data_IF_606267117173
#
_entry.id   IF_606267117173
#
_cell.length_a   1.000
_cell.length_b   1.000
_cell.length_c   1.000
_cell.angle_alpha   90.00
_cell.angle_beta   90.00
_cell.angle_gamma   90.00
#
_symmetry.space_group_name_H-M   'P 1'
#
loop_
_entity.id
_entity.type
_entity.pdbx_description
1 polymer ?
#
# COMPACT_ATOMS: atom_id res chain seq x y z
N UNK A 1 -29.03 33.90 5.42
CA UNK A 1 -28.13 33.91 6.70
C UNK A 1 -27.09 33.10 6.07
N UNK A 2 -26.45 34.01 6.40
CA UNK A 2 -24.69 33.24 6.13
C UNK A 2 -24.15 32.02 6.58
N UNK A 3 -23.76 30.68 5.84
CA UNK A 3 -23.09 30.12 6.29
C UNK A 3 -21.58 30.67 6.25
N UNK A 4 -20.79 31.25 7.39
CA UNK A 4 -19.99 31.43 7.52
C UNK A 4 -18.71 30.10 7.44
N UNK A 5 -17.76 30.11 6.22
CA UNK A 5 -16.46 29.60 6.58
C UNK A 5 -15.82 29.53 7.82
N UNK A 6 -15.39 29.00 8.60
CA UNK A 6 -14.47 28.99 9.55
C UNK A 6 -13.05 29.38 9.08
N UNK A 7 -12.45 30.07 10.00
CA UNK A 7 -11.15 30.13 9.77
C UNK A 7 -10.08 29.58 9.90
N UNK A 8 -9.33 29.18 8.66
CA UNK A 8 -8.06 28.46 8.60
C UNK A 8 -6.79 28.45 9.99
N UNK A 9 -7.61 27.17 10.83
CA UNK A 9 -5.88 26.99 11.48
C UNK A 9 -4.95 26.56 10.89
N UNK A 10 -3.66 27.21 11.96
CA UNK A 10 -2.15 26.93 11.63
C UNK A 10 -1.88 25.92 11.23
N UNK A 11 -1.79 25.40 10.47
CA UNK A 11 -0.80 24.34 9.63
C UNK A 11 0.23 23.34 10.44
N UNK A 12 -0.04 22.62 11.45
CA UNK A 12 1.16 21.63 11.87
C UNK A 12 1.53 20.87 10.99
N UNK A 13 2.44 20.11 10.65
CA UNK A 13 2.31 19.14 9.23
C UNK A 13 1.79 17.81 10.13
N UNK A 14 0.71 17.63 9.41
CA UNK A 14 -0.33 17.19 9.52
C UNK A 14 0.09 15.23 9.85
N UNK A 15 0.29 14.91 10.32
CA UNK A 15 0.89 13.34 10.64
C UNK A 15 -0.46 12.49 10.52
N UNK A 16 -1.55 13.41 11.04
CA UNK A 16 -3.35 12.95 10.81
C UNK A 16 -3.58 12.59 9.99
N UNK A 17 -3.26 13.22 8.55
CA UNK A 17 -3.47 13.31 7.36
C UNK A 17 -3.16 11.67 6.76
N UNK A 18 -2.35 11.34 6.88
CA UNK A 18 -1.52 9.91 6.90
C UNK A 18 -2.37 8.69 7.64
N UNK A 19 -2.79 9.13 8.89
CA UNK A 19 -3.77 7.94 9.37
C UNK A 19 -5.12 8.29 9.08
N UNK A 20 -5.70 9.11 8.34
CA UNK A 20 -6.99 9.77 8.65
C UNK A 20 -7.46 8.64 6.93
N UNK A 21 -6.26 8.65 6.26
CA UNK A 21 -6.19 7.98 4.53
C UNK A 21 -6.56 6.47 4.97
N UNK A 22 -5.96 6.13 6.08
CA UNK A 22 -5.50 4.32 6.43
C UNK A 22 -6.77 3.63 7.11
N UNK A 23 -7.25 4.69 7.96
CA UNK A 23 -8.62 4.38 9.18
C UNK A 23 -9.69 3.75 8.60
N UNK A 24 -10.07 4.21 6.86
CA UNK A 24 -11.11 3.23 6.70
C UNK A 24 -10.55 1.46 6.46
N UNK A 25 -9.40 2.22 6.03
CA UNK A 25 -8.42 0.66 5.33
C UNK A 25 -8.21 -0.47 5.75
N UNK A 26 -7.94 -0.11 7.49
CA UNK A 26 -7.25 -1.11 8.28
C UNK A 26 -8.95 -2.13 8.36
N UNK A 27 -9.81 -2.30 8.76
CA UNK A 27 -10.24 -3.13 9.15
C UNK A 27 -10.46 -4.21 7.88
N UNK A 28 -10.20 -3.88 6.49
CA UNK A 28 -10.36 -4.92 5.32
C UNK A 28 -8.43 -5.35 5.41
N UNK A 29 -7.28 -4.43 5.63
CA UNK A 29 -6.10 -5.21 5.64
C UNK A 29 -6.35 -6.76 6.88
N UNK A 30 -6.84 -6.10 7.95
CA UNK A 30 -6.30 -6.99 9.34
C UNK A 30 -8.02 -8.32 8.62
N UNK A 31 -8.51 -8.31 7.91
CA UNK A 31 -9.44 -9.19 7.29
C UNK A 31 -8.61 -10.67 6.51
N UNK A 32 -8.09 -9.49 5.28
CA UNK A 32 -7.52 -10.12 4.04
C UNK A 32 -6.12 -10.70 4.50
N UNK A 33 -5.28 -9.77 5.52
CA UNK A 33 -4.23 -10.66 6.35
C UNK A 33 -4.42 -11.72 6.89
N UNK A 34 -6.10 -11.97 8.16
CA UNK A 34 -6.23 -13.31 8.73
C UNK A 34 -6.74 -14.38 7.93
N UNK A 35 -7.49 -13.84 6.59
CA UNK A 35 -7.55 -15.22 6.04
C UNK A 35 -6.25 -15.54 5.20
N UNK A 36 -5.36 -14.57 4.28
CA UNK A 36 -4.26 -14.90 4.15
C UNK A 36 -3.19 -16.18 4.97
N UNK A 37 -3.36 -15.69 6.10
CA UNK A 37 -2.74 -16.70 7.78
C UNK A 37 -2.77 -18.04 7.69
N UNK A 38 -4.37 -17.90 7.71
CA UNK A 38 -5.20 -19.16 7.77
C UNK A 38 -5.02 -19.98 6.75
N UNK A 39 -5.28 -19.34 5.13
CA UNK A 39 -4.96 -20.00 4.15
C UNK A 39 -3.40 -20.65 4.02
N UNK A 40 -2.21 -19.69 5.03
CA UNK A 40 -1.21 -20.38 4.73
C UNK A 40 -0.78 -21.82 5.85
N UNK A 41 -1.66 -21.39 7.09
CA UNK A 41 -1.36 -22.53 7.77
C UNK A 41 -1.96 -24.18 7.49
N UNK A 42 -3.40 -23.84 6.27
CA UNK A 42 -4.11 -25.16 5.76
C UNK A 42 -3.02 -25.87 4.85
N UNK A 43 -2.25 -24.63 4.04
CA UNK A 43 -1.69 -25.09 3.18
C UNK A 43 -0.01 -25.54 3.82
N UNK A 44 0.42 -25.13 5.13
CA UNK A 44 1.44 -26.12 5.56
C UNK A 44 1.61 -27.18 6.31
N UNK A 45 0.12 -27.31 7.17
CA UNK A 45 -0.60 -28.64 7.75
C UNK A 45 -1.39 -29.35 7.32
N UNK A 46 -2.06 -29.34 6.19
CA UNK A 46 -2.48 -30.28 5.33
C UNK A 46 -2.00 -30.67 4.34
N UNK A 47 -1.18 -31.67 3.99
CA UNK A 47 -0.48 -31.79 2.68
C UNK A 47 -1.70 -32.55 1.68
N UNK A 48 -1.38 -32.11 0.54
CA UNK A 48 -2.53 -32.10 -0.16
C UNK A 48 -3.86 -31.45 -0.37
N UNK A 49 -3.67 -30.17 0.10
CA UNK A 49 -4.91 -29.77 0.77
C UNK A 49 -5.59 -29.74 -0.55
N UNK A 50 -5.21 -29.40 -1.34
CA UNK A 50 -6.09 -28.76 -2.73
C UNK A 50 -6.68 -30.71 -3.15
N UNK A 51 -6.13 -31.72 -2.90
CA UNK A 51 -7.02 -33.04 -3.73
C UNK A 51 -8.00 -32.97 -2.61
N UNK A 52 -7.94 -32.75 -1.03
CA UNK A 52 -9.43 -32.62 -0.79
C UNK A 52 -10.44 -32.05 -0.58
N UNK A 53 -11.49 -31.70 -0.98
CA UNK A 53 -12.09 -31.12 -1.62
C UNK A 53 -12.74 -30.25 -0.22
N UNK A 54 -12.62 -30.84 0.61
CA UNK A 54 -13.37 -29.71 1.81
C UNK A 54 -11.87 -28.65 2.33
N UNK A 55 -11.03 -29.29 1.92
CA UNK A 55 -9.74 -27.98 2.54
C UNK A 55 -9.32 -27.10 1.45
N UNK A 56 -9.97 -27.84 0.24
CA UNK A 56 -9.17 -26.84 -1.36
C UNK A 56 -10.55 -25.75 -1.32
N UNK A 57 -11.85 -26.26 -0.35
CA UNK A 57 -12.97 -25.52 -0.50
C UNK A 57 -12.94 -24.02 0.00
N UNK A 58 -12.23 -24.47 1.71
CA UNK A 58 -12.20 -23.18 2.52
C UNK A 58 -10.43 -22.66 2.22
N UNK A 59 -9.49 -23.46 2.00
CA UNK A 59 -8.60 -22.56 1.60
C UNK A 59 -8.61 -21.36 -0.09
N UNK A 60 -9.43 -22.23 -0.44
CA UNK A 60 -9.96 -21.06 -2.08
C UNK A 60 -11.13 -19.55 -1.44
N UNK A 61 -11.90 -19.96 -0.49
CA UNK A 61 -12.87 -19.22 0.36
C UNK A 61 -11.91 -17.87 0.66
N UNK A 62 -11.07 -18.20 1.71
CA UNK A 62 -9.70 -17.64 2.24
C UNK A 62 -9.14 -16.60 1.01
N UNK A 63 -8.66 -17.63 0.54
CA UNK A 63 -7.63 -16.88 -0.69
C UNK A 63 -8.38 -15.48 -1.32
N UNK A 64 -9.81 -15.90 -1.72
CA UNK A 64 -10.76 -15.20 -2.50
C UNK A 64 -10.61 -13.43 -1.88
N UNK A 65 -10.72 -13.53 -0.26
CA UNK A 65 -10.96 -12.51 0.63
C UNK A 65 -9.74 -11.96 0.43
N UNK A 66 -8.61 -12.28 0.69
CA UNK A 66 -7.75 -11.95 0.88
C UNK A 66 -7.09 -11.51 -0.25
N UNK A 67 -7.12 -11.70 -1.73
CA UNK A 67 -6.79 -10.91 -2.98
C UNK A 67 -7.68 -10.41 -3.46
N UNK A 68 -9.05 -10.06 -3.19
CA UNK A 68 -9.79 -9.31 -2.96
C UNK A 68 -9.21 -7.79 -2.39
N UNK A 69 -8.96 -7.70 -1.20
CA UNK A 69 -7.96 -6.96 -0.99
C UNK A 69 -7.50 -6.72 -0.67
N UNK A 70 -6.03 -7.19 -0.93
CA UNK A 70 -4.56 -6.85 -1.72
C UNK A 70 -4.23 -6.82 -3.24
N UNK A 71 -5.02 -6.94 -3.73
CA UNK A 71 -4.72 -6.11 -5.42
C UNK A 71 -5.42 -5.15 -5.60
N UNK A 72 -6.45 -4.97 -4.88
CA UNK A 72 -7.24 -3.77 -4.98
C UNK A 72 -6.98 -2.60 -3.64
N UNK A 73 -5.87 -2.86 -2.80
CA UNK A 73 -6.05 -2.17 -1.96
C UNK A 73 -5.20 -0.43 -2.54
N UNK A 74 -4.52 -0.03 -3.47
CA UNK A 74 -4.27 1.27 -3.90
C UNK A 74 -5.77 1.83 -4.64
N UNK A 75 -6.79 1.07 -4.84
CA UNK A 75 -7.92 1.60 -4.62
C UNK A 75 -8.59 2.19 -4.10
N UNK A 76 -8.51 0.89 -2.49
CA UNK A 76 -9.35 1.62 -1.21
C UNK A 76 -8.70 2.76 -0.85
N UNK A 77 -7.10 3.17 -1.25
CA UNK A 77 -6.39 3.85 -0.34
C UNK A 77 -6.60 5.12 -1.44
N UNK A 78 -6.30 5.13 -2.73
CA UNK A 78 -6.67 6.20 -3.40
C UNK A 78 -8.13 7.10 -3.43
N UNK A 79 -8.84 5.82 -3.02
CA UNK A 79 -10.84 6.33 -2.70
C UNK A 79 -10.43 7.23 -1.60
N UNK A 80 -9.85 6.94 0.05
CA UNK A 80 -9.50 7.51 1.29
C UNK A 80 -8.70 8.72 0.82
N UNK A 81 -8.08 8.85 -0.03
CA UNK A 81 -6.66 9.82 -0.26
C UNK A 81 -7.55 10.93 -0.92
N UNK A 82 -8.33 10.52 -2.13
CA UNK A 82 -9.28 11.28 -2.45
C UNK A 82 -10.21 11.94 -1.65
N UNK A 83 -10.68 11.18 -0.96
CA UNK A 83 -12.27 12.38 -0.06
C UNK A 83 -11.23 12.84 0.94
N UNK A 84 -10.39 12.59 1.67
CA UNK A 84 -9.79 13.32 2.59
C UNK A 84 -9.16 14.48 2.51
N UNK A 85 -8.60 14.41 1.29
CA UNK A 85 -7.96 16.00 0.30
C UNK A 85 -9.71 16.79 -0.16
N UNK A 86 -10.69 16.16 -0.03
CA UNK A 86 -12.06 16.86 -0.52
C UNK A 86 -12.45 16.89 -1.78
N UNK A 87 -11.90 15.95 -2.99
CA UNK A 87 -12.24 15.54 -3.77
C UNK A 87 -13.29 14.47 -3.80
N UNK A 88 -13.57 14.28 -5.15
CA UNK A 88 -14.91 13.04 -5.49
C UNK A 88 -13.94 12.00 -5.21
N UNK A 89 -14.14 10.70 -4.18
CA UNK A 89 -13.80 9.34 -3.58
C UNK A 89 -13.09 8.59 -4.51
N UNK A 90 -14.61 8.06 -5.48
CA UNK A 90 -15.04 6.92 -6.06
C UNK A 90 -13.58 7.65 -7.61
N UNK A 91 -13.50 8.95 -8.08
CA UNK A 91 -12.39 8.58 -9.26
C UNK A 91 -11.07 8.66 -8.17
N UNK A 92 -10.57 8.75 -7.38
CA UNK A 92 -9.36 8.64 -6.07
C UNK A 92 -9.27 7.08 -6.24
N UNK A 93 -10.47 6.63 -6.23
CA UNK A 93 -10.42 5.03 -6.01
C UNK A 93 -10.07 4.35 -7.64
N UNK A 94 -10.60 4.91 -8.34
CA UNK A 94 -9.94 4.44 -10.33
C UNK A 94 -8.62 4.80 -10.14
N UNK A 95 -8.02 6.31 -9.84
CA UNK A 95 -6.45 6.42 -10.54
C UNK A 95 -5.78 5.09 -9.27
N UNK A 96 -6.52 4.68 -8.19
CA UNK A 96 -5.51 3.65 -7.53
C UNK A 96 -6.02 2.36 -8.10
N UNK A 97 -7.02 1.62 -8.47
CA UNK A 97 -7.43 0.71 -9.65
C UNK A 97 -6.26 0.77 -11.20
N UNK A 98 -5.90 1.97 -11.46
CA UNK A 98 -5.22 1.68 -12.64
C UNK A 98 -4.27 1.79 -12.52
N UNK A 99 -3.61 1.83 -11.30
CA UNK A 99 -2.14 1.51 -11.03
C UNK A 99 -1.96 -0.55 -11.17
N UNK A 100 -2.68 -1.19 -11.30
CA UNK A 100 -2.45 -2.55 -10.87
C UNK A 100 -2.88 -3.15 -12.45
N UNK A 101 -3.19 -1.96 -12.88
CA UNK A 101 -3.78 -2.99 -14.87
C UNK A 101 -2.91 -3.45 -15.51
N UNK A 102 -3.13 -4.40 -16.04
CA UNK A 102 -2.01 -4.48 -17.27
C UNK A 102 -1.76 -3.78 -18.41
N UNK A 103 -3.53 -2.54 -18.84
CA UNK A 103 -2.88 -1.80 -19.85
C UNK A 103 -1.57 -0.61 -19.52
N UNK A 104 -0.96 -0.69 -18.48
CA UNK A 104 -0.39 -0.01 -17.81
C UNK A 104 1.24 -0.51 -18.65
N UNK A 105 1.69 -1.36 -18.49
CA UNK A 105 2.38 -1.86 -19.53
C UNK A 105 2.53 -2.05 -20.83
N UNK A 106 1.25 -2.27 -21.82
CA UNK A 106 0.71 -2.13 -23.07
C UNK A 106 1.32 -0.46 -23.03
N UNK A 107 0.86 0.62 -22.69
CA UNK A 107 1.18 2.18 -22.02
C UNK A 107 2.42 2.39 -22.42
N UNK A 108 3.34 1.43 -21.01
CA UNK A 108 4.56 1.39 -21.17
C UNK A 108 5.48 1.19 -21.95
N UNK A 109 4.90 -0.20 -22.90
CA UNK A 109 5.77 -0.56 -24.00
C UNK A 109 5.61 0.13 -25.25
N UNK A 110 4.67 1.08 -25.47
CA UNK A 110 4.21 2.24 -26.50
C UNK A 110 5.07 3.42 -26.63
N UNK A 111 5.54 3.62 -25.32
CA UNK A 111 6.13 4.91 -24.76
C UNK A 111 7.67 4.44 -24.59
N UNK A 112 8.14 3.33 -24.65
CA UNK A 112 9.42 3.16 -24.15
C UNK A 112 10.13 3.28 -23.06
N UNK A 113 9.03 3.58 -21.88
CA UNK A 113 9.33 2.88 -20.62
C UNK A 113 9.20 1.58 -20.05
N UNK A 114 9.24 0.89 -20.69
CA UNK A 114 8.90 -0.58 -20.38
C UNK A 114 10.15 -1.66 -20.82
N UNK A 115 10.95 -2.45 -19.98
CA UNK A 115 11.69 -3.25 -20.30
C UNK A 115 11.08 -4.73 -20.01
N UNK A 116 11.17 -5.34 -21.41
CA UNK A 116 10.91 -6.72 -21.83
C UNK A 116 11.62 -7.74 -20.89
N UNK A 117 12.51 -7.46 -20.84
CA UNK A 117 13.94 -8.28 -20.18
C UNK A 117 13.49 -8.37 -18.83
N UNK A 118 13.52 -7.16 -18.15
CA UNK A 118 13.01 -7.38 -16.76
C UNK A 118 12.22 -5.93 -16.50
N UNK A 119 10.74 -6.19 -16.35
CA UNK A 119 9.66 -6.20 -15.89
C UNK A 119 9.86 -5.39 -14.57
N UNK A 120 10.61 -5.75 -13.57
CA UNK A 120 11.11 -5.13 -12.37
C UNK A 120 11.87 -3.67 -12.56
N UNK A 121 12.86 -4.06 -13.21
CA UNK A 121 13.32 -2.43 -14.02
C UNK A 121 12.99 -2.18 -14.66
N UNK A 122 11.93 -2.23 -15.40
CA UNK A 122 10.85 -1.02 -16.05
C UNK A 122 10.50 0.29 -14.77
N UNK A 123 10.81 1.57 -16.15
CA UNK A 123 10.62 2.50 -14.97
C UNK A 123 8.63 2.98 -15.31
N UNK A 124 7.98 2.17 -16.00
CA UNK A 124 6.72 2.13 -15.89
C UNK A 124 6.23 0.64 -16.10
N UNK A 125 5.44 0.29 -15.12
CA UNK A 125 4.57 -1.09 -15.32
C UNK A 125 3.56 -1.44 -14.41
N UNK A 126 2.89 -2.33 -14.62
CA UNK A 126 1.54 -2.59 -13.40
C UNK A 126 2.39 -2.55 -12.19
N UNK A 127 1.81 -2.17 -11.05
CA UNK A 127 2.15 -1.95 -9.42
C UNK A 127 3.24 -1.14 -9.11
N UNK A 128 3.64 -0.56 -10.54
CA UNK A 128 4.78 0.58 -9.90
C UNK A 128 3.95 1.77 -9.20
N UNK A 129 4.86 2.06 -8.37
CA UNK A 129 4.79 2.92 -7.28
C UNK A 129 3.76 2.66 -6.03
N UNK A 130 2.75 1.54 -6.21
CA UNK A 130 1.53 0.89 -5.59
C UNK A 130 0.89 1.84 -4.93
N UNK A 131 1.13 1.72 -3.49
CA UNK A 131 -0.09 2.72 -3.15
C UNK A 131 0.48 4.04 -2.62
N UNK A 132 1.40 4.20 -2.44
CA UNK A 132 2.67 5.58 -2.40
C UNK A 132 1.76 6.73 -3.67
N UNK A 133 1.65 5.47 -5.02
CA UNK A 133 1.31 6.15 -5.97
C UNK A 133 -0.04 6.54 -5.90
N UNK A 134 -0.71 5.79 -5.76
CA UNK A 134 -2.51 6.04 -5.33
C UNK A 134 -2.53 7.40 -4.21
N UNK A 135 -2.18 7.82 -3.52
CA UNK A 135 -2.03 8.54 -2.23
C UNK A 135 -2.02 9.47 -2.78
N UNK A 136 -0.68 9.95 -3.47
CA UNK A 136 -0.46 11.18 -4.55
C UNK A 136 -0.82 11.76 -5.41
N UNK A 137 -1.65 10.74 -6.58
CA UNK A 137 -2.65 10.75 -7.52
C UNK A 137 -4.14 11.21 -6.86
N UNK A 138 -4.46 10.61 -6.01
CA UNK A 138 -6.04 11.11 -4.94
C UNK A 138 -5.87 12.33 -4.47
N UNK A 139 -5.04 12.83 -3.92
CA UNK A 139 -4.76 14.40 -3.68
C UNK A 139 -4.07 15.32 -5.09
N UNK A 140 -3.57 14.70 -5.82
CA UNK A 140 -3.61 15.67 -7.40
C UNK A 140 -4.95 15.60 -7.99
N UNK A 141 -5.25 14.24 -8.47
CA UNK A 141 -6.92 14.78 -8.46
C UNK A 141 -7.74 15.55 -7.66
N UNK A 142 -8.22 15.18 -6.19
CA UNK A 142 -9.16 16.23 -5.78
C UNK A 142 -8.68 18.08 -6.05
N UNK A 143 -6.98 18.03 -6.01
CA UNK A 143 -6.39 19.68 -6.42
C UNK A 143 -7.22 20.18 -7.65
N UNK A 144 -7.07 19.45 -8.63
CA UNK A 144 -7.67 19.42 -9.75
C UNK A 144 -8.68 19.92 -10.01
N UNK A 145 -9.10 18.39 -9.38
CA UNK A 145 -11.40 18.67 -9.86
C UNK A 145 -11.62 19.49 -9.05
N UNK A 146 -10.77 20.39 -7.69
CA UNK A 146 -11.37 21.58 -7.07
C UNK A 146 -11.05 22.78 -7.82
N UNK A 147 -10.17 22.85 -8.91
CA UNK A 147 -10.27 23.85 -10.06
C UNK A 147 -10.69 24.24 -11.04
N UNK A 148 -10.89 23.15 -11.33
CA UNK A 148 -11.99 22.90 -12.72
C UNK A 148 -13.18 23.09 -12.30
N UNK A 149 -13.98 22.54 -11.10
CA UNK A 149 -15.17 23.16 -10.61
C UNK A 149 -15.48 24.69 -10.36
N UNK A 150 -14.31 25.68 -10.15
CA UNK A 150 -14.46 26.84 -10.26
C UNK A 150 -14.45 27.36 -11.48
N UNK A 151 -14.03 26.57 -12.59
CA UNK A 151 -13.72 27.30 -13.76
C UNK A 151 -15.23 26.96 -14.80
N UNK A 152 -15.78 25.51 -14.77
CA UNK A 152 -16.43 25.03 -15.72
C UNK A 152 -17.97 25.86 -15.14
N UNK A 153 -18.48 26.16 -16.09
CA UNK A 153 -20.09 26.42 -16.14
C UNK A 153 -21.15 26.06 -15.28
N UNK A 154 -21.93 25.79 -14.36
CA UNK A 154 -22.67 25.24 -13.65
C UNK A 154 -23.51 23.94 -14.80
N UNK A 155 -23.81 24.52 -15.89
CA UNK A 155 -24.45 23.10 -16.31
C UNK A 155 -23.83 22.05 -16.98
N UNK A 156 -22.13 22.52 -17.37
CA UNK A 156 -21.46 21.14 -17.51
C UNK A 156 -20.56 20.90 -16.47
N UNK A 157 -20.32 21.15 -15.47
CA UNK A 157 -19.94 21.33 -14.37
C UNK A 157 -19.78 19.71 -13.49
N UNK A 158 -21.32 19.27 -13.50
CA UNK A 158 -21.73 18.06 -12.70
C UNK A 158 -20.96 16.25 -13.77
N UNK A 159 -20.92 16.92 -15.49
CA UNK A 159 -20.35 15.60 -16.11
C UNK A 159 -18.75 16.09 -16.34
N UNK A 160 -18.08 17.35 -16.94
CA UNK A 160 -17.03 17.91 -17.70
C UNK A 160 -15.98 17.63 -16.75
N UNK A 161 -16.55 18.24 -15.20
CA UNK A 161 -15.33 18.45 -14.53
C UNK A 161 -14.85 16.97 -13.59
N UNK A 162 -15.39 15.85 -13.40
CA UNK A 162 -15.03 14.74 -12.76
C UNK A 162 -14.08 13.81 -14.35
N UNK A 163 -14.48 14.15 -15.58
CA UNK A 163 -13.82 13.92 -16.80
C UNK A 163 -12.73 14.14 -16.85
N UNK A 164 -12.87 15.52 -17.06
CA UNK A 164 -11.86 16.28 -17.52
C UNK A 164 -10.34 16.12 -16.45
N UNK A 165 -11.00 16.36 -14.58
CA UNK A 165 -9.89 16.25 -13.91
C UNK A 165 -9.16 14.88 -13.96
N UNK A 166 -9.47 13.47 -13.86
CA UNK A 166 -9.58 12.23 -14.50
C UNK A 166 -8.52 11.95 -15.18
N UNK A 167 -8.86 12.44 -16.59
CA UNK A 167 -8.26 12.86 -18.02
C UNK A 167 -6.94 13.40 -18.14
N UNK A 168 -6.72 14.82 -17.06
CA UNK A 168 -5.64 15.48 -17.23
C UNK A 168 -5.07 14.82 -16.10
N UNK A 169 -5.30 14.06 -15.18
CA UNK A 169 -4.63 13.51 -14.19
C UNK A 169 -3.64 12.59 -14.39
N UNK A 170 -4.51 12.03 -15.04
CA UNK A 170 -4.73 10.22 -15.59
C UNK A 170 -2.72 10.36 -16.32
N UNK A 171 -2.54 11.62 -17.11
CA UNK A 171 -1.04 11.53 -17.56
C UNK A 171 0.13 11.99 -16.72
N UNK A 172 0.16 13.00 -15.97
CA UNK A 172 0.82 12.90 -14.96
C UNK A 172 0.98 11.69 -13.38
N UNK A 173 -0.54 11.60 -13.72
CA UNK A 173 0.05 10.15 -12.74
C UNK A 173 0.65 8.79 -13.00
N UNK A 174 0.35 8.63 -14.47
CA UNK A 174 0.80 7.34 -14.94
C UNK A 174 2.60 7.82 -15.66
N UNK A 175 3.15 8.76 -16.21
CA UNK A 175 3.93 9.37 -16.41
C UNK A 175 4.91 10.11 -15.29
N UNK A 176 4.79 10.25 -14.63
CA UNK A 176 5.76 11.10 -13.36
C UNK A 176 5.26 10.25 -12.04
N UNK A 177 3.54 10.27 -11.47
CA UNK A 177 3.65 9.65 -9.75
C UNK A 177 4.02 8.31 -10.00
N UNK A 178 3.84 7.63 -11.01
CA UNK A 178 4.10 5.96 -10.67
C UNK A 178 5.43 5.45 -10.95
N UNK A 179 5.83 6.67 -11.69
CA UNK A 179 7.88 6.31 -12.03
C UNK A 179 8.34 6.59 -10.53
N UNK A 180 8.14 7.98 -10.41
CA UNK A 180 8.78 8.78 -9.05
C UNK A 180 8.43 7.90 -7.96
N UNK A 181 7.40 7.52 -7.50
CA UNK A 181 7.18 6.39 -6.38
C UNK A 181 7.56 4.86 -6.42
N UNK A 182 7.89 4.96 -7.94
CA UNK A 182 8.83 3.39 -8.21
C UNK A 182 10.01 3.46 -8.09
N UNK A 183 10.69 4.74 -7.93
CA UNK A 183 12.34 5.16 -7.97
C UNK A 183 12.23 5.37 -6.51
N UNK A 184 11.80 5.75 -5.63
CA UNK A 184 11.82 5.87 -4.30
C UNK A 184 11.59 3.86 -3.81
N UNK A 185 11.10 3.25 -4.28
CA UNK A 185 10.42 1.79 -4.06
C UNK A 185 11.60 1.37 -4.58
N UNK A 186 12.61 1.38 -5.43
CA UNK A 186 13.51 0.59 -6.37
C UNK A 186 15.10 1.20 -5.45
N UNK A 187 15.06 2.44 -5.15
CA UNK A 187 16.32 3.03 -4.19
C UNK A 187 15.85 2.53 -2.69
N UNK A 188 14.94 2.29 -2.11
CA UNK A 188 14.52 1.31 -0.74
C UNK A 188 15.08 0.02 -1.19
N UNK A 189 14.30 -0.74 -1.78
CA UNK A 189 15.45 -2.14 -2.20
C UNK A 189 16.49 -2.00 -2.24
N UNK A 190 16.89 -1.18 -3.06
CA UNK A 190 18.64 -1.10 -3.67
C UNK A 190 19.53 -1.01 -2.07
N UNK A 191 19.01 -0.08 -1.33
CA UNK A 191 19.59 0.34 0.31
C UNK A 191 19.71 -0.90 1.17
N UNK A 192 18.24 -1.82 1.02
CA UNK A 192 17.87 -2.59 1.80
C UNK A 192 19.02 -3.66 1.43
N UNK A 193 19.37 -4.18 0.00
CA UNK A 193 20.21 -5.26 -0.65
C UNK A 193 21.44 -4.90 -0.55
N UNK A 194 22.35 -3.63 -0.58
CA UNK A 194 23.32 -3.14 -0.17
C UNK A 194 24.00 -3.65 1.26
N UNK A 195 22.83 -3.50 2.73
CA UNK A 195 23.59 -3.39 3.79
C UNK A 195 23.18 -5.12 4.07
N UNK A 196 22.32 -5.73 3.45
CA UNK A 196 22.14 -6.92 3.54
C UNK A 196 23.02 -8.26 2.95
N UNK A 197 23.35 -8.06 1.86
CA UNK A 197 24.54 -8.79 0.95
C UNK A 197 25.90 -8.50 1.46
N UNK A 198 26.09 -7.13 2.27
CA UNK A 198 27.07 -6.81 3.46
C UNK A 198 28.29 -8.69 3.93
N UNK A 199 29.56 -8.35 3.48
CA UNK A 199 30.34 -9.32 3.89
C UNK A 199 30.89 -9.55 5.40
N UNK A 200 30.21 -8.46 6.23
CA UNK A 200 30.56 -8.76 7.24
C UNK A 200 29.11 -8.17 8.18
N UNK A 201 29.64 -9.53 9.24
CA UNK A 201 28.46 -10.21 9.92
C UNK A 201 27.79 -9.29 10.74
N UNK A 202 28.15 -7.96 11.56
CA UNK A 202 27.71 -7.35 12.73
C UNK A 202 27.12 -6.11 11.34
N UNK A 203 27.56 -5.67 10.39
CA UNK A 203 26.52 -5.02 8.86
C UNK A 203 25.44 -5.68 8.91
N UNK A 204 25.37 -6.96 8.32
CA UNK A 204 24.21 -7.61 8.09
C UNK A 204 23.17 -8.13 9.65
N UNK A 205 23.47 -8.06 11.11
CA UNK A 205 23.09 -7.98 12.11
C UNK A 205 22.13 -6.46 11.92
N UNK A 206 23.25 -5.45 11.77
CA UNK A 206 22.40 -4.01 12.07
C UNK A 206 21.70 -3.65 10.58
N UNK A 207 21.43 -4.38 9.37
CA UNK A 207 20.84 -4.09 8.42
C UNK A 207 19.44 -5.09 8.44
N UNK A 208 19.43 -5.88 9.22
CA UNK A 208 18.36 -7.00 9.38
C UNK A 208 17.26 -6.46 10.43
N UNK A 209 17.77 -5.85 11.95
CA UNK A 209 17.16 -4.83 12.94
C UNK A 209 16.76 -3.48 12.28
N UNK A 210 17.17 -2.68 11.03
CA UNK A 210 17.06 -1.50 10.79
C UNK A 210 15.90 -1.61 9.76
N UNK A 211 16.06 -3.16 8.90
CA UNK A 211 15.47 -3.36 7.84
C UNK A 211 13.79 -3.91 8.43
N UNK A 212 14.08 -4.91 9.47
CA UNK A 212 12.59 -4.65 10.59
C UNK A 212 11.77 -3.46 10.98
N UNK A 213 12.30 -2.31 11.25
CA UNK A 213 12.25 -1.42 11.55
C UNK A 213 10.94 -0.34 10.31
N UNK A 214 12.13 -0.85 9.08
CA UNK A 214 11.40 0.10 8.42
C UNK A 214 10.39 -0.92 6.87
N UNK A 215 10.43 -1.89 7.04
CA UNK A 215 9.53 -2.96 6.20
C UNK A 215 8.19 -2.38 7.10
N UNK A 216 7.68 -2.65 7.91
CA UNK A 216 6.27 -2.34 8.41
C UNK A 216 5.29 -0.61 7.81
N UNK A 217 6.20 0.08 8.10
CA UNK A 217 6.40 1.58 7.32
C UNK A 217 5.95 1.31 5.59
N UNK A 218 7.05 0.29 5.19
CA UNK A 218 7.17 0.12 3.56
C UNK A 218 5.99 -0.74 3.47
N UNK A 219 5.71 -2.10 3.87
CA UNK A 219 4.27 -2.32 3.52
C UNK A 219 3.00 -1.54 3.85
N UNK A 220 2.67 -0.58 4.80
CA UNK A 220 1.93 0.26 4.85
C UNK A 220 1.59 1.32 3.09
N UNK A 221 2.73 1.29 3.10
CA UNK A 221 3.04 2.44 1.77
C UNK A 221 3.16 1.50 0.70
N UNK A 222 2.68 0.16 0.66
CA UNK A 222 2.25 -0.30 -0.65
C UNK A 222 3.25 -1.08 -2.13
N UNK A 223 4.49 -0.89 -0.46
CA UNK A 223 5.91 -1.30 -1.57
C UNK A 223 6.20 -2.99 -2.02
N UNK A 224 4.96 -3.62 -1.67
CA UNK A 224 5.01 -5.31 -1.71
C UNK A 224 5.62 -5.90 -3.00
N UNK A 225 5.17 -4.93 -4.17
CA UNK A 225 6.05 -5.59 -5.10
C UNK A 225 7.14 -5.16 -5.61
N UNK A 226 7.70 -4.15 -4.68
CA UNK A 226 9.64 -4.01 -4.78
C UNK A 226 9.86 -4.96 -3.75
N UNK A 227 9.54 -5.80 -2.90
CA UNK A 227 9.83 -6.40 -2.04
C UNK A 227 9.89 -7.90 -2.87
N UNK A 228 9.14 -8.26 -3.51
CA UNK A 228 8.80 -9.38 -4.86
C UNK A 228 9.73 -9.56 -5.33
N UNK A 229 10.31 -8.16 -6.28
CA UNK A 229 11.98 -8.24 -6.98
C UNK A 229 12.78 -8.53 -5.87
N UNK A 230 12.92 -8.19 -5.01
CA UNK A 230 13.80 -8.32 -4.25
C UNK A 230 14.18 -9.62 -3.64
N UNK A 231 12.98 -10.66 -3.42
CA UNK A 231 12.98 -11.79 -2.74
C UNK A 231 13.16 -12.92 -4.44
N UNK A 232 13.09 -12.48 -5.00
CA UNK A 232 12.70 -12.74 -6.72
C UNK A 232 14.39 -13.21 -7.11
N UNK A 233 14.86 -12.23 -6.69
CA UNK A 233 16.66 -12.42 -6.65
C UNK A 233 17.27 -13.05 -5.74
N UNK A 234 17.00 -12.80 -4.72
CA UNK A 234 17.68 -13.39 -3.70
C UNK A 234 17.50 -14.99 -3.91
N UNK A 235 16.35 -15.90 -4.85
CA UNK A 235 16.15 -17.04 -4.60
C UNK A 235 16.96 -17.18 -6.09
N UNK A 236 17.21 -15.95 -7.32
CA UNK A 236 18.51 -16.79 -8.20
C UNK A 236 19.90 -16.51 -7.49
N UNK A 237 20.08 -15.91 -7.02
CA UNK A 237 21.35 -15.76 -6.19
C UNK A 237 21.89 -17.03 -4.82
N UNK A 238 21.04 -17.17 -3.63
CA UNK A 238 21.07 -18.16 -3.44
C UNK A 238 20.31 -19.56 -3.12
N UNK A 239 19.60 -19.33 -4.11
CA UNK A 239 18.62 -20.44 -3.74
C UNK A 239 17.32 -20.24 -2.85
N UNK A 240 17.21 -19.34 -1.81
CA UNK A 240 16.26 -19.33 -1.10
C UNK A 240 16.51 -17.85 -0.26
N UNK A 241 15.40 -17.19 -0.06
CA UNK A 241 15.38 -16.09 0.96
C UNK A 241 15.43 -15.47 2.38
N UNK A 242 16.05 -14.99 2.15
CA UNK A 242 16.41 -14.53 3.80
C UNK A 242 15.57 -13.35 4.57
N UNK A 243 15.24 -12.34 3.84
CA UNK A 243 14.81 -11.38 4.19
C UNK A 243 13.18 -11.40 4.82
N UNK A 244 12.24 -12.76 4.10
CA UNK A 244 11.34 -13.17 4.27
C UNK A 244 11.11 -12.88 5.75
N UNK A 245 11.87 -14.28 6.35
CA UNK A 245 11.43 -14.73 8.08
C UNK A 245 12.53 -13.50 8.88
N UNK A 246 12.89 -12.63 8.05
CA UNK A 246 13.84 -11.21 9.48
C UNK A 246 12.58 -10.36 9.76
N UNK A 247 11.63 -10.45 7.83
CA UNK A 247 10.98 -9.33 7.98
C UNK A 247 9.24 -9.84 8.93
N UNK A 248 9.06 -11.05 8.78
CA UNK A 248 8.14 -11.67 9.52
C UNK A 248 8.11 -11.90 11.07
N UNK A 249 9.58 -11.48 11.29
CA UNK A 249 9.78 -11.25 13.27
C UNK A 249 9.13 -9.82 13.06
N UNK A 250 9.42 -8.97 12.48
CA UNK A 250 9.17 -7.58 12.96
C UNK A 250 7.79 -7.33 13.25
N UNK A 251 6.70 -7.67 12.17
CA UNK A 251 5.31 -8.10 12.75
C UNK A 251 4.87 -8.77 14.09
N UNK A 252 5.36 -10.16 13.92
CA UNK A 252 5.71 -10.79 15.56
C UNK A 252 5.93 -9.87 16.88
N UNK A 253 6.85 -9.10 16.62
CA UNK A 253 7.16 -8.12 17.44
C UNK A 253 6.46 -7.31 17.89
N UNK A 254 5.60 -6.47 16.70
CA UNK A 254 4.70 -5.56 17.04
C UNK A 254 3.53 -6.31 17.87
N UNK A 255 3.13 -7.61 17.54
CA UNK A 255 1.57 -8.18 18.94
C UNK A 255 2.61 -8.30 19.85
N UNK A 256 3.82 -8.73 20.11
CA UNK A 256 4.46 -8.82 21.68
C UNK A 256 4.44 -7.49 22.20
N UNK A 257 4.59 -6.60 21.21
CA UNK A 257 4.34 -5.06 22.34
C UNK A 257 3.05 -4.25 22.60
N UNK A 258 2.13 -4.68 21.46
CA UNK A 258 0.67 -4.63 22.12
C UNK A 258 0.51 -5.35 23.19
N UNK A 259 0.80 -6.67 23.00
CA UNK A 259 0.28 -7.08 24.69
C UNK A 259 1.16 -6.56 25.88
N UNK A 260 2.44 -6.53 25.65
CA UNK A 260 3.06 -5.81 27.02
C UNK A 260 2.46 -4.69 27.21
N UNK A 261 2.11 -3.46 26.26
CA UNK A 261 1.61 -2.01 26.34
C UNK A 261 0.08 -2.46 27.13
N UNK A 262 -0.85 -3.75 26.88
CA UNK A 262 -1.84 -3.99 26.97
C UNK A 262 -1.86 -4.55 28.69
N UNK A 263 -1.08 -5.48 28.91
CA UNK A 263 -1.02 -5.83 29.88
C UNK A 263 -0.25 -4.26 31.41
N UNK A 264 -0.07 -3.59 30.84
CA UNK A 264 0.99 -2.47 31.60
C UNK A 264 -0.39 -1.20 31.61
N UNK A 265 -0.88 -1.63 30.52
CA UNK A 265 -2.49 -0.53 30.57
C UNK A 265 -3.52 -1.16 32.14
N UNK A 266 -3.86 -2.39 31.72
CA UNK A 266 -4.13 -3.11 32.58
C UNK A 266 -3.94 -2.68 34.31
N UNK A 267 -2.06 -3.08 34.85
CA UNK A 267 -1.54 -2.44 35.55
C UNK A 267 -1.61 -1.39 35.99
N UNK A 268 -1.88 -0.19 35.63
CA UNK A 268 -1.90 1.51 35.84
C UNK A 268 -3.81 1.73 36.15
N UNK A 269 -4.56 0.71 35.73
CA UNK A 269 -5.78 1.19 35.82
C UNK A 269 -6.16 1.49 34.53
N UNK A 270 -5.55 2.37 33.41
CA UNK A 270 -5.40 3.01 32.39
C UNK A 270 -6.49 2.29 31.45
N UNK A 271 -7.87 2.04 31.87
CA UNK A 271 -9.41 1.86 31.13
C UNK A 271 -9.38 2.22 29.61
N UNK A 272 -9.55 3.50 29.83
CA UNK A 272 -9.10 4.48 28.08
C UNK A 272 -8.04 3.37 27.00
N UNK A 273 -6.63 3.95 27.79
CA UNK A 273 -5.64 3.16 26.81
C UNK A 273 -5.85 1.70 26.72
N UNK A 274 -6.42 0.99 27.48
CA UNK A 274 -6.38 0.07 27.19
C UNK A 274 -7.58 -0.67 26.08
N UNK A 275 -8.80 -0.21 26.22
CA UNK A 275 -9.84 -0.16 25.36
C UNK A 275 -9.21 0.60 23.81
N UNK A 276 -8.19 1.54 23.82
CA UNK A 276 -7.87 1.52 22.27
C UNK A 276 -6.97 0.37 22.22
N UNK A 277 -6.13 -0.43 22.74
CA UNK A 277 -5.24 -1.03 22.27
C UNK A 277 -5.65 -2.47 21.85
N UNK A 278 -7.21 -3.16 22.34
CA UNK A 278 -7.95 -3.80 22.34
C UNK A 278 -8.92 -3.98 21.49
N UNK A 279 -8.96 -2.84 20.84
CA UNK A 279 -9.86 -2.41 20.09
C UNK A 279 -9.21 -2.51 18.36
N UNK A 280 -7.60 -2.31 18.52
CA UNK A 280 -6.84 -2.36 16.90
C UNK A 280 -6.80 -3.60 17.00
#
# INVERSE_FOLDING_TARGET
MEQRIPAKSRKKPDFQVFGKIFDPVIPGIVTAGLCSGFGALIAQFVPGYLEHPASAAVYWLLSLVSTAFLSFMPAWVGYSACRESGGTAILGGMLGMITGLEGVNDLAQAVGLFNAADPAASILCSGRGGVLAAILGGWLLARLEGWLHRRMPKSADMVLTPFCAVLLVLVPYLLLVMPLTGLISTALCDGVRLVCTSEHPLVRILAGYGCAAVFLVAVMMGMQYAFVALYSMELDSYGYVTLFPTLAMAGAGQVGAGLALLLKAHRTGNTRFAGVIGAT
#
